data_IF_971655996832
#
_entry.id   IF_971655996832
#
_cell.length_a   1.000
_cell.length_b   1.000
_cell.length_c   1.000
_cell.angle_alpha   90.00
_cell.angle_beta   90.00
_cell.angle_gamma   90.00
#
_symmetry.space_group_name_H-M   'P 1'
#
loop_
_entity.id
_entity.type
_entity.pdbx_description
1 polymer ?
#
# COMPACT_ATOMS: atom_id res chain seq x y z
N UNK A 1 1.95 4.79 -18.97
CA UNK A 1 2.55 5.89 -17.82
C UNK A 1 3.28 7.06 -18.51
N UNK A 2 2.89 8.10 -18.04
CA UNK A 2 4.14 9.01 -18.65
C UNK A 2 5.37 8.87 -18.09
N UNK A 3 6.52 9.28 -19.47
CA UNK A 3 7.56 9.56 -18.94
C UNK A 3 8.05 10.17 -17.75
N UNK A 4 7.11 11.37 -17.23
CA UNK A 4 7.92 11.90 -16.51
C UNK A 4 8.24 11.53 -15.04
N UNK A 5 6.34 10.82 -14.92
CA UNK A 5 6.53 9.58 -13.98
C UNK A 5 7.47 8.19 -13.72
N UNK A 6 8.18 7.68 -15.04
CA UNK A 6 8.71 6.78 -14.88
C UNK A 6 10.49 7.26 -14.23
N UNK A 7 10.69 8.32 -14.79
CA UNK A 7 11.82 9.21 -14.56
C UNK A 7 11.79 9.63 -13.07
N UNK A 8 10.67 10.01 -12.54
CA UNK A 8 10.45 10.09 -11.12
C UNK A 8 11.11 8.83 -10.30
N UNK A 9 9.82 8.00 -10.45
CA UNK A 9 9.82 6.36 -9.92
C UNK A 9 11.98 6.21 -9.91
N UNK A 10 12.48 6.26 -11.01
CA UNK A 10 13.84 5.59 -11.37
C UNK A 10 15.20 6.63 -10.52
N UNK A 11 14.21 7.77 -10.08
CA UNK A 11 15.12 8.42 -9.29
C UNK A 11 15.11 8.07 -7.75
N UNK A 12 13.63 8.23 -7.43
CA UNK A 12 13.62 7.68 -6.12
C UNK A 12 13.82 6.42 -5.83
N UNK A 13 14.41 5.24 -6.55
CA UNK A 13 14.69 4.10 -6.57
C UNK A 13 16.42 4.21 -6.39
N UNK A 14 16.92 5.36 -7.25
CA UNK A 14 18.40 5.51 -6.50
C UNK A 14 18.41 5.93 -5.61
N UNK A 15 18.00 6.94 -5.13
CA UNK A 15 17.92 7.79 -3.74
C UNK A 15 17.95 7.14 -2.82
N UNK A 16 17.23 5.31 -2.81
CA UNK A 16 17.08 4.64 -1.92
C UNK A 16 18.33 4.00 -1.96
N UNK A 17 19.07 3.78 -2.95
CA UNK A 17 20.27 2.97 -2.75
C UNK A 17 20.75 3.82 -1.91
N UNK A 18 21.19 4.89 -2.12
CA UNK A 18 22.22 6.17 -0.98
C UNK A 18 21.76 6.01 0.08
N UNK A 19 20.22 6.37 0.29
CA UNK A 19 19.76 6.68 1.75
C UNK A 19 18.46 5.39 1.87
N UNK A 20 19.02 4.84 2.62
CA UNK A 20 17.66 3.69 2.71
C UNK A 20 16.29 3.96 3.62
N UNK A 21 15.17 4.19 2.39
CA UNK A 21 14.21 4.83 2.67
C UNK A 21 12.63 3.64 2.56
N UNK A 22 13.09 2.36 2.35
CA UNK A 22 12.79 1.52 3.03
C UNK A 22 11.14 0.94 1.65
N UNK A 23 11.59 1.44 0.38
CA UNK A 23 10.54 1.35 -0.61
C UNK A 23 10.42 -0.14 -0.43
N UNK A 24 9.27 -0.48 -1.41
CA UNK A 24 9.06 -1.26 -2.25
C UNK A 24 9.77 -1.61 -3.38
N UNK A 25 10.47 -2.73 -4.32
CA UNK A 25 11.30 -2.93 -5.30
C UNK A 25 10.21 -2.80 -6.41
N UNK A 26 10.64 -1.90 -7.49
CA UNK A 26 10.03 -2.01 -8.49
C UNK A 26 8.85 -2.95 -9.18
N UNK A 27 9.46 -4.16 -8.91
CA UNK A 27 8.28 -5.13 -9.51
C UNK A 27 7.04 -4.89 -8.11
N UNK A 28 7.09 -5.06 -7.03
CA UNK A 28 5.75 -4.70 -6.14
C UNK A 28 5.23 -3.42 -6.71
N UNK A 29 5.70 -2.43 -7.06
CA UNK A 29 5.42 -1.41 -7.41
C UNK A 29 5.03 -1.61 -8.98
N UNK A 30 4.75 -2.36 -9.89
CA UNK A 30 4.28 -2.72 -11.22
C UNK A 30 3.18 -3.50 -10.62
N UNK A 31 3.50 -4.36 -9.30
CA UNK A 31 2.30 -5.25 -9.43
C UNK A 31 1.40 -4.42 -8.68
N UNK A 32 1.39 -3.94 -7.71
CA UNK A 32 0.28 -2.49 -7.41
C UNK A 32 -0.39 -1.81 -8.37
N UNK A 33 0.40 -1.48 -9.44
CA UNK A 33 -0.37 -1.12 -10.76
C UNK A 33 -1.36 -2.00 -11.28
N UNK A 34 -1.00 -2.68 -11.76
CA UNK A 34 -1.84 -3.67 -12.33
C UNK A 34 -3.40 -4.57 -11.70
N UNK A 35 -2.88 -4.00 -9.52
CA UNK A 35 -3.72 -4.71 -9.09
C UNK A 35 -5.01 -3.64 -9.13
N UNK A 36 -4.29 -2.28 -9.20
CA UNK A 36 -4.74 -1.43 -9.58
C UNK A 36 -5.75 -0.98 -10.44
N UNK A 37 -5.65 -1.28 -11.68
CA UNK A 37 -6.03 -1.75 -12.99
C UNK A 37 -6.94 -2.54 -13.22
N UNK A 38 -6.65 -3.96 -12.71
CA UNK A 38 -7.68 -4.96 -12.80
C UNK A 38 -9.05 -4.56 -11.81
N UNK A 39 -8.41 -4.22 -10.48
CA UNK A 39 -9.67 -4.00 -9.38
C UNK A 39 -10.46 -2.66 -9.27
N UNK A 40 -10.00 -1.92 -10.22
CA UNK A 40 -10.83 -0.44 -10.32
C UNK A 40 -11.18 0.13 -8.83
N UNK A 41 -10.40 0.07 -8.22
CA UNK A 41 -10.91 0.77 -7.09
C UNK A 41 -10.95 2.13 -6.66
N UNK A 42 -12.02 2.44 -5.95
CA UNK A 42 -12.69 4.12 -5.48
C UNK A 42 -11.52 4.55 -4.54
N UNK A 43 -11.72 3.51 -3.72
CA UNK A 43 -10.61 4.09 -2.38
C UNK A 43 -9.89 2.83 -2.27
N UNK A 44 -8.45 3.17 -2.14
CA UNK A 44 -7.59 2.74 -1.58
C UNK A 44 -6.72 3.01 -0.07
N UNK A 45 -6.76 2.62 0.48
CA UNK A 45 -5.90 2.42 2.32
C UNK A 45 -4.38 2.06 2.04
N UNK A 46 -3.57 3.10 1.91
CA UNK A 46 -2.31 1.92 2.33
C UNK A 46 -1.60 2.62 3.87
N UNK A 47 -1.06 1.88 4.00
CA UNK A 47 -0.68 1.63 5.67
C UNK A 47 1.08 1.36 5.79
N UNK A 48 1.70 3.31 5.49
CA UNK A 48 3.46 3.35 4.88
C UNK A 48 3.40 3.62 4.00
N UNK A 49 3.39 4.96 4.05
CA UNK A 49 3.63 5.85 2.62
C UNK A 49 4.89 5.64 2.58
N UNK A 50 5.95 5.93 3.36
CA UNK A 50 7.00 5.92 3.55
C UNK A 50 7.59 7.65 3.08
N UNK A 51 8.02 7.26 1.56
CA UNK A 51 8.39 8.55 0.93
C UNK A 51 7.38 8.68 -0.60
N UNK A 52 6.90 8.04 -0.26
CA UNK A 52 5.49 8.25 -1.54
C UNK A 52 5.59 7.25 -2.56
N UNK A 53 6.92 5.87 -3.36
CA UNK A 53 6.98 5.30 -3.83
C UNK A 53 5.53 4.17 -4.62
N UNK A 54 5.12 3.49 -4.16
CA UNK A 54 4.25 2.88 -4.01
C UNK A 54 3.03 3.73 -4.52
N UNK A 55 2.55 4.53 -3.32
CA UNK A 55 1.74 5.69 -3.46
C UNK A 55 1.30 6.08 -5.17
N UNK A 56 2.89 6.80 -5.61
CA UNK A 56 2.83 7.04 -6.88
C UNK A 56 2.56 5.99 -7.95
N UNK A 57 2.88 4.84 -7.74
CA UNK A 57 2.30 3.54 -8.41
C UNK A 57 1.06 3.12 -8.92
N UNK A 58 0.44 3.46 -7.78
CA UNK A 58 -1.16 2.73 -7.49
C UNK A 58 -1.87 4.46 -8.20
N UNK A 59 -1.62 5.40 -7.93
CA UNK A 59 -1.83 6.28 -7.97
C UNK A 59 -1.81 7.03 -9.98
N UNK A 60 -0.84 6.14 -10.25
CA UNK A 60 -0.68 6.65 -11.59
C UNK A 60 -1.60 5.59 -12.76
N UNK A 61 -1.97 4.51 -11.87
CA UNK A 61 -3.32 3.41 -12.22
C UNK A 61 -4.46 4.61 -12.17
N UNK A 62 -4.40 4.80 -10.95
CA UNK A 62 -6.09 5.70 -10.92
C UNK A 62 -5.98 6.44 -12.04
N UNK A 63 -4.96 7.56 -12.02
CA UNK A 63 -4.89 8.28 -13.11
C UNK A 63 -5.42 8.32 -14.79
N UNK A 64 -4.90 6.75 -14.77
CA UNK A 64 -5.43 6.21 -16.21
C UNK A 64 -6.70 5.31 -16.10
N UNK A 65 -7.09 5.43 -15.41
CA UNK A 65 -8.77 4.91 -15.17
C UNK A 65 -9.62 6.35 -15.06
N UNK A 66 -9.05 7.47 -14.37
CA UNK A 66 -9.83 8.56 -14.22
C UNK A 66 -10.74 8.73 -12.91
N UNK A 67 -10.77 7.61 -12.20
CA UNK A 67 -11.11 8.23 -11.18
C UNK A 67 -10.44 7.45 -9.73
N UNK A 68 -11.35 7.39 -8.73
CA UNK A 68 -10.35 6.77 -7.32
C UNK A 68 -9.35 7.85 -6.90
N UNK A 69 -9.18 7.50 -5.16
CA UNK A 69 -8.24 8.14 -4.66
C UNK A 69 -7.44 7.47 -3.63
N UNK A 70 -6.14 7.63 -3.29
CA UNK A 70 -5.52 6.89 -2.30
C UNK A 70 -5.17 7.46 -0.94
N UNK A 71 -5.63 7.43 -0.18
CA UNK A 71 -5.83 7.52 1.58
C UNK A 71 -4.20 6.76 1.92
N UNK A 72 -3.45 7.58 2.18
CA UNK A 72 -2.02 7.07 2.47
C UNK A 72 -1.67 7.48 3.71
N UNK A 73 -1.00 6.36 4.85
CA UNK A 73 -0.79 6.96 6.45
C UNK A 73 0.98 6.53 6.33
N UNK A 74 1.55 8.04 6.66
CA UNK A 74 2.95 7.74 7.30
C UNK A 74 3.17 8.22 9.35
N UNK A 75 3.89 7.58 9.72
CA UNK A 75 3.90 8.17 11.24
C UNK A 75 5.22 9.10 11.16
N UNK A 76 5.86 8.77 10.38
CA UNK A 76 7.62 9.42 10.51
C UNK A 76 7.45 11.07 9.67
N UNK A 77 8.02 12.08 10.60
CA UNK A 77 7.51 13.44 10.11
C UNK A 77 8.45 13.43 8.79
N UNK A 78 9.48 13.29 8.90
CA UNK A 78 10.84 13.23 7.89
C UNK A 78 10.39 12.66 6.58
N UNK A 79 9.33 10.92 6.48
CA UNK A 79 9.75 10.27 5.30
C UNK A 79 8.27 10.76 5.14
N UNK A 80 7.23 11.49 5.64
CA UNK A 80 6.32 12.40 5.37
C UNK A 80 6.15 13.75 4.42
N UNK A 81 7.23 14.41 4.79
CA UNK A 81 7.49 15.12 4.09
C UNK A 81 8.08 15.07 2.60
N UNK A 82 9.00 14.03 2.84
CA UNK A 82 9.69 13.67 1.60
C UNK A 82 8.34 12.69 0.69
N UNK A 83 7.53 12.11 1.21
CA UNK A 83 6.41 11.99 0.06
C UNK A 83 5.72 13.25 -0.22
N UNK A 84 5.36 14.07 0.63
CA UNK A 84 4.44 15.33 0.35
C UNK A 84 5.56 15.53 -1.25
N UNK A 85 6.82 15.96 -1.27
CA UNK A 85 7.91 16.45 -2.35
C UNK A 85 7.85 15.28 -3.95
N UNK A 86 7.76 14.44 -3.30
CA UNK A 86 7.68 13.02 -4.26
C UNK A 86 6.53 13.04 -5.01
N UNK A 87 5.32 12.99 -4.20
CA UNK A 87 3.98 13.29 -4.76
C UNK A 87 3.13 14.22 -5.41
N UNK A 88 4.01 16.10 -4.81
CA UNK A 88 3.89 17.11 -5.45
C UNK A 88 4.64 17.36 -7.07
N UNK A 89 6.03 16.55 -7.10
CA UNK A 89 6.70 16.13 -8.72
C UNK A 89 6.23 15.17 -9.50
N UNK A 90 5.34 14.36 -8.92
CA UNK A 90 4.38 13.37 -10.08
C UNK A 90 3.40 13.87 -10.49
N UNK A 91 2.95 15.15 -9.66
CA UNK A 91 1.60 15.52 -10.57
C UNK A 91 0.39 15.00 -9.96
N UNK A 92 0.44 14.19 -9.60
CA UNK A 92 -0.45 13.20 -9.02
C UNK A 92 -1.18 13.43 -7.49
N UNK A 93 -1.17 14.62 -7.22
CA UNK A 93 -1.63 15.05 -5.72
C UNK A 93 -2.73 15.22 -5.75
N UNK A 94 -3.56 15.42 -6.62
CA UNK A 94 -5.35 15.18 -6.83
C UNK A 94 -6.23 14.06 -6.38
N UNK A 95 -4.77 12.63 -6.53
CA UNK A 95 -5.09 11.34 -6.56
C UNK A 95 -4.34 10.56 -4.92
N UNK A 96 -3.90 11.42 -4.05
CA UNK A 96 -3.45 11.06 -3.21
C UNK A 96 -3.65 12.06 -2.13
N UNK A 97 -3.95 11.11 -0.94
CA UNK A 97 -4.11 12.17 0.46
C UNK A 97 -3.21 11.85 1.38
N UNK A 98 -2.80 12.39 1.65
CA UNK A 98 -1.84 11.75 2.83
C UNK A 98 -2.49 12.07 4.37
N UNK A 99 -2.16 10.97 5.11
CA UNK A 99 -2.28 11.35 6.56
C UNK A 99 -1.26 10.93 7.34
N UNK A 100 -0.90 11.89 8.02
CA UNK A 100 -0.09 12.06 9.11
C UNK A 100 -0.17 11.19 10.32
N UNK A 101 0.00 10.32 11.10
CA UNK A 101 0.11 9.71 12.13
C UNK A 101 0.13 7.66 11.99
N UNK A 102 0.17 7.00 13.39
CA UNK A 102 0.20 6.17 13.56
C UNK A 102 -0.51 5.31 12.99
N UNK A 103 -0.87 3.73 12.32
CA UNK A 103 -1.91 3.14 12.40
C UNK A 103 -2.02 1.80 13.34
N UNK A 104 -2.90 1.69 13.74
CA UNK A 104 -4.63 1.81 13.68
C UNK A 104 -4.94 3.11 14.00
N UNK A 105 -4.24 4.17 15.00
CA UNK A 105 -5.15 5.00 15.94
C UNK A 105 -5.23 6.06 14.90
N UNK A 106 -4.98 6.05 13.92
CA UNK A 106 -5.65 7.25 12.63
C UNK A 106 -6.48 6.74 11.64
N UNK A 107 -7.36 5.27 11.61
CA UNK A 107 -8.04 4.46 10.97
C UNK A 107 -9.41 4.98 11.68
N UNK A 108 -9.94 6.21 11.41
CA UNK A 108 -11.05 6.67 12.07
C UNK A 108 -12.09 7.06 11.21
N UNK A 109 -14.04 6.72 11.72
CA UNK A 109 -14.96 6.96 10.94
C UNK A 109 -15.08 7.70 9.90
N UNK A 110 -13.87 8.52 9.61
CA UNK A 110 -13.71 9.23 8.53
C UNK A 110 -13.39 8.68 7.14
N UNK A 111 -12.78 7.55 7.74
CA UNK A 111 -11.83 6.24 6.19
C UNK A 111 -13.79 6.17 5.38
N UNK A 112 -13.38 6.24 4.67
CA UNK A 112 -14.89 5.69 3.69
C UNK A 112 -14.54 4.13 3.58
N UNK A 113 -15.65 3.39 2.75
CA UNK A 113 -15.25 1.80 2.49
C UNK A 113 -14.09 1.74 1.60
N UNK A 114 -13.42 0.44 1.87
CA UNK A 114 -12.26 0.32 0.88
C UNK A 114 -12.41 -0.76 0.20
N UNK A 115 -12.11 -0.10 -1.03
CA UNK A 115 -11.81 -1.39 -2.51
C UNK A 115 -10.94 -2.30 -2.26
N UNK A 116 -9.83 -1.80 -2.04
CA UNK A 116 -7.93 -1.95 -1.81
C UNK A 116 -7.34 -1.43 -0.71
N UNK A 117 -6.71 -2.21 0.31
CA UNK A 117 -5.91 -1.85 1.26
C UNK A 117 -4.70 -2.59 0.90
N UNK A 118 -3.68 -1.75 1.03
CA UNK A 118 -1.72 -2.10 1.08
C UNK A 118 -1.48 -1.80 2.38
N UNK A 119 -0.47 -2.90 3.14
CA UNK A 119 0.12 -2.97 4.24
C UNK A 119 1.56 -3.06 3.92
N UNK A 120 2.14 -2.08 4.21
CA UNK A 120 3.94 -2.17 3.88
C UNK A 120 4.23 -1.00 5.05
N UNK A 121 4.10 -1.04 6.36
CA UNK A 121 4.24 -0.98 8.12
C UNK A 121 5.11 -1.39 8.61
N UNK A 122 4.96 -1.57 9.70
CA UNK A 122 5.60 -1.81 10.68
C UNK A 122 5.16 -3.69 10.91
N UNK A 123 5.62 -4.53 10.67
CA UNK A 123 5.50 -6.00 10.01
C UNK A 123 5.04 -6.98 11.49
N UNK A 124 5.35 -6.20 12.74
CA UNK A 124 4.90 -6.57 13.72
C UNK A 124 3.51 -6.77 14.50
N UNK A 125 2.81 -5.63 13.25
CA UNK A 125 1.55 -5.23 13.33
C UNK A 125 0.55 -5.11 12.28
N UNK A 126 0.77 -5.88 11.49
CA UNK A 126 0.25 -6.17 10.47
C UNK A 126 -1.47 -6.91 11.05
N UNK A 127 -1.27 -7.70 11.82
CA UNK A 127 -2.56 -8.12 12.27
C UNK A 127 -3.96 -7.00 13.17
N UNK A 128 -3.05 -6.31 13.48
CA UNK A 128 -3.63 -5.09 13.84
C UNK A 128 -4.33 -4.39 12.66
N UNK A 129 -3.47 -3.76 11.87
CA UNK A 129 -3.96 -3.51 10.25
C UNK A 129 -5.08 -3.85 9.78
N UNK A 130 -4.92 -5.30 10.02
CA UNK A 130 -5.95 -5.93 9.52
C UNK A 130 -6.89 -5.92 10.13
N UNK A 131 -7.20 -6.01 11.24
CA UNK A 131 -8.42 -5.96 12.40
C UNK A 131 -9.12 -4.58 12.34
N UNK A 132 -8.29 -3.59 11.83
CA UNK A 132 -9.42 -2.09 11.71
C UNK A 132 -9.38 -2.00 10.38
N UNK A 133 -9.00 -2.40 9.26
CA UNK A 133 -9.08 -2.03 8.13
C UNK A 133 -10.44 -3.11 7.68
N UNK A 134 -10.37 -4.54 7.93
CA UNK A 134 -11.17 -5.22 7.17
C UNK A 134 -12.48 -5.38 7.68
N UNK A 135 -13.07 -4.87 8.78
CA UNK A 135 -14.19 -4.23 9.07
C UNK A 135 -15.36 -3.11 7.57
N UNK A 136 -14.38 -2.44 7.29
CA UNK A 136 -14.44 -1.31 6.12
C UNK A 136 -14.42 -1.42 4.71
N UNK A 137 -13.76 -3.24 4.74
CA UNK A 137 -13.51 -3.83 3.23
C UNK A 137 -15.05 -3.51 2.68
N UNK A 138 -15.17 -3.19 1.58
CA UNK A 138 -16.58 -3.89 -0.10
C UNK A 138 -16.13 -5.55 0.28
N UNK A 139 -17.28 -6.05 -0.10
CA UNK A 139 -17.41 -7.51 -0.48
C UNK A 139 -16.61 -7.59 -1.81
N UNK A 140 -15.70 -8.21 -2.26
CA UNK A 140 -14.52 -8.63 -3.35
C UNK A 140 -13.35 -7.67 -2.96
N UNK A 141 -13.56 -6.50 -2.01
CA UNK A 141 -12.11 -6.06 -1.72
C UNK A 141 -10.68 -6.58 -1.66
N UNK A 142 -10.13 -5.98 -2.24
CA UNK A 142 -8.79 -6.85 -2.01
C UNK A 142 -7.76 -6.28 -1.15
N UNK A 143 -6.98 -6.74 0.01
CA UNK A 143 -5.87 -6.59 0.74
C UNK A 143 -4.48 -7.23 0.25
N UNK A 144 -3.17 -6.32 0.39
CA UNK A 144 -2.27 -7.20 -0.42
C UNK A 144 -1.12 -6.70 1.03
N UNK A 145 -0.47 -7.49 1.85
CA UNK A 145 0.77 -7.19 2.36
C UNK A 145 1.84 -7.44 2.13
N UNK A 146 2.64 -6.68 2.33
CA UNK A 146 3.97 -6.41 1.59
C UNK A 146 5.04 -7.46 2.47
N UNK A 147 6.12 -7.90 1.88
CA UNK A 147 7.20 -8.69 2.60
C UNK A 147 6.97 -10.00 3.62
N UNK A 148 5.87 -10.56 3.33
CA UNK A 148 5.65 -11.90 3.95
C UNK A 148 6.65 -13.09 3.66
N UNK A 149 7.31 -12.94 2.78
CA UNK A 149 8.76 -13.92 2.68
C UNK A 149 10.01 -13.69 3.42
N UNK A 150 10.17 -11.99 2.96
CA UNK A 150 11.44 -11.56 3.40
C UNK A 150 11.49 -11.59 5.26
N UNK A 151 9.96 -11.30 5.93
CA UNK A 151 10.54 -10.46 7.14
C UNK A 151 9.24 -12.17 7.64
N UNK A 152 9.46 -13.19 8.15
CA UNK A 152 9.31 -14.25 8.51
C UNK A 152 9.60 -14.22 10.05
N UNK A 153 9.19 -13.09 10.59
CA UNK A 153 8.86 -12.73 12.58
C UNK A 153 7.45 -13.66 12.73
N UNK A 154 7.62 -13.72 14.00
CA UNK A 154 6.73 -15.20 15.21
C UNK A 154 5.62 -14.56 14.39
N UNK A 155 5.19 -13.01 14.57
CA UNK A 155 3.94 -12.28 14.59
C UNK A 155 3.05 -12.17 13.22
N UNK A 156 3.87 -12.14 11.91
CA UNK A 156 4.01 -12.36 10.46
C UNK A 156 3.83 -13.86 10.35
N UNK A 157 4.36 -15.16 10.97
CA UNK A 157 3.85 -16.37 10.33
C UNK A 157 2.76 -16.39 11.50
N UNK A 158 2.02 -15.54 12.61
CA UNK A 158 1.04 -16.17 13.34
C UNK A 158 -0.50 -15.65 12.62
N UNK A 159 -0.16 -13.85 11.71
CA UNK A 159 -0.42 -13.73 11.17
C UNK A 159 -1.23 -14.03 9.50
N UNK A 160 0.04 -14.60 8.53
CA UNK A 160 -0.66 -15.43 7.72
C UNK A 160 -0.85 -16.93 8.28
N UNK A 161 -0.74 -17.37 9.16
CA UNK A 161 -1.43 -18.80 9.82
C UNK A 161 -3.27 -18.55 9.92
N UNK A 162 -3.65 -17.60 10.80
CA UNK A 162 -4.73 -17.01 11.07
C UNK A 162 -5.76 -16.61 9.63
N UNK A 163 -4.77 -15.80 8.75
CA UNK A 163 -5.71 -15.01 7.20
C UNK A 163 -6.13 -16.53 6.90
N UNK A 164 -5.11 -17.58 6.17
CA UNK A 164 -4.96 -18.89 5.89
C UNK A 164 -6.15 -19.52 6.44
N UNK A 165 -6.61 -19.33 7.41
CA UNK A 165 -8.00 -19.81 8.51
C UNK A 165 -9.34 -19.07 8.41
N UNK A 166 -8.94 -17.79 8.16
CA UNK A 166 -9.90 -17.30 8.19
C UNK A 166 -11.26 -17.40 7.07
N UNK A 167 -12.16 -18.02 7.60
CA UNK A 167 -13.48 -18.20 6.33
C UNK A 167 -14.11 -17.04 5.29
N UNK A 168 -13.73 -15.84 6.03
CA UNK A 168 -14.35 -14.76 5.60
C UNK A 168 -13.30 -14.04 3.85
N UNK A 169 -12.26 -14.50 3.60
CA UNK A 169 -11.56 -14.61 3.07
C UNK A 169 -11.17 -15.52 2.29
N UNK A 170 -10.69 -15.18 1.20
CA UNK A 170 -9.70 -16.18 -0.11
C UNK A 170 -8.44 -15.44 -0.01
N UNK A 171 -7.76 -16.42 0.25
CA UNK A 171 -6.09 -16.01 0.28
C UNK A 171 -5.17 -16.69 -0.83
N UNK A 172 -4.33 -15.83 -1.39
CA UNK A 172 -3.29 -16.76 -2.03
C UNK A 172 -1.53 -15.88 -1.56
N UNK A 173 -1.00 -16.46 -1.95
CA UNK A 173 0.78 -15.73 -1.80
C UNK A 173 1.41 -15.91 -2.89
N UNK A 174 1.96 -14.44 -3.19
CA UNK A 174 2.43 -15.05 -4.59
C UNK A 174 3.95 -14.51 -4.62
N UNK A 175 4.82 -14.91 -5.10
CA UNK A 175 6.66 -15.01 -5.27
C UNK A 175 6.67 -13.37 -5.93
N UNK A 176 6.38 -12.32 -5.73
CA UNK A 176 6.68 -11.17 -6.38
C UNK A 176 7.14 -10.15 -5.09
N UNK A 177 9.02 -9.37 -5.51
CA UNK A 177 9.77 -8.71 -4.32
C UNK A 177 10.39 -9.44 -3.51
N UNK A 178 9.39 -8.91 -2.07
CA UNK A 178 10.06 -9.63 -1.27
C UNK A 178 8.70 -10.71 -0.17
N UNK A 179 7.85 -10.93 -1.53
CA UNK A 179 7.00 -11.57 -1.41
C UNK A 179 5.39 -10.94 -0.91
N UNK A 180 4.28 -11.05 -1.45
CA UNK A 180 2.96 -10.47 -1.00
C UNK A 180 2.06 -11.63 -0.86
N UNK A 181 1.20 -11.15 -0.14
CA UNK A 181 -0.09 -12.26 0.26
C UNK A 181 -0.74 -11.46 0.04
N UNK A 182 -2.22 -11.78 -1.24
CA UNK A 182 -3.46 -11.44 -1.36
C UNK A 182 -4.61 -11.61 -0.70
N UNK A 183 -5.55 -11.00 0.05
CA UNK A 183 -6.57 -11.44 0.83
C UNK A 183 -8.08 -10.86 -0.14
N UNK A 184 -9.00 -11.75 -0.59
CA UNK A 184 -9.75 -10.53 -1.38
C UNK A 184 -10.76 -11.28 -0.15
N UNK A 185 -12.18 -10.40 0.35
CA UNK A 185 -12.90 -10.46 1.23
C UNK A 185 -13.99 -11.23 0.45
N UNK A 186 -15.21 -12.11 1.37
CA UNK A 186 -16.34 -12.74 0.43
C UNK A 186 -16.97 -12.04 0.54
#
# INVERSE_FOLDING_TARGET
MQEKIATLLSKIERQNEEEISWIVGPQTGRMLYYFVRIWHPEIILEIGTSIGYSAIWMATALEEIGYGEIITIESHDRRFALAEANIKASGLQARIKQVKGHAPEVIDGKIPQIDMAFFDATKQETQSFFDAVFPRMVRGGLVVVDNVRSHRFKSMLAFIEKIHSDPRVEVVEIDVGAGLLLAVKK
#
